data_IF_043725067885
#
_entry.id   IF_043725067885
#
_cell.length_a   1.000
_cell.length_b   1.000
_cell.length_c   1.000
_cell.angle_alpha   90.00
_cell.angle_beta   90.00
_cell.angle_gamma   90.00
#
_symmetry.space_group_name_H-M   'P 1'
#
loop_
_entity.id
_entity.type
_entity.pdbx_description
1 polymer ?
#
# COMPACT_ATOMS: atom_id res chain seq x y z
N UNK A 1 -5.24 -7.80 22.65
CA UNK A 1 -5.02 -6.90 21.14
C UNK A 1 -6.45 -5.86 21.31
N UNK A 2 -5.68 -4.49 21.25
CA UNK A 2 -6.76 -3.74 20.87
C UNK A 2 -7.21 -4.04 19.06
N UNK A 3 -8.96 -4.18 18.97
CA UNK A 3 -9.22 -3.95 17.85
C UNK A 3 -8.81 -2.56 17.22
N UNK A 4 -8.48 -2.24 16.49
CA UNK A 4 -8.47 -0.96 15.62
C UNK A 4 -9.51 -1.00 14.94
N UNK A 5 -10.27 0.20 14.68
CA UNK A 5 -11.57 0.59 13.75
C UNK A 5 -11.19 0.35 12.30
N UNK A 6 -11.78 -0.38 11.34
CA UNK A 6 -11.40 -0.17 10.33
C UNK A 6 -11.90 0.43 9.45
N UNK A 7 -11.52 1.92 9.40
CA UNK A 7 -11.78 2.90 8.58
C UNK A 7 -12.39 2.76 7.21
N UNK A 8 -11.39 1.91 6.44
CA UNK A 8 -11.53 1.40 5.20
C UNK A 8 -13.13 0.81 4.54
N UNK A 9 -13.72 -0.17 5.65
CA UNK A 9 -14.87 -0.99 4.95
C UNK A 9 -16.12 0.15 5.14
N UNK A 10 -16.01 0.96 6.34
CA UNK A 10 -17.15 1.66 6.23
C UNK A 10 -16.75 2.99 5.34
N UNK A 11 -15.80 3.34 4.55
CA UNK A 11 -15.28 4.60 3.99
C UNK A 11 -16.32 4.43 2.36
N UNK A 12 -17.47 5.39 2.09
CA UNK A 12 -17.34 5.44 0.56
C UNK A 12 -16.03 6.16 0.15
N UNK A 13 -15.43 5.29 -1.21
CA UNK A 13 -14.36 5.84 -1.74
C UNK A 13 -14.63 6.73 -3.06
N UNK A 14 -14.84 8.25 -3.11
CA UNK A 14 -14.99 8.64 -4.11
C UNK A 14 -14.50 9.46 -5.15
N UNK A 15 -12.91 9.51 -5.07
CA UNK A 15 -12.12 10.43 -5.25
C UNK A 15 -10.23 9.41 -5.30
N UNK A 16 -9.61 9.86 -6.37
CA UNK A 16 -8.36 9.49 -6.09
C UNK A 16 -7.67 10.09 -4.75
N UNK A 17 -6.57 9.45 -4.14
CA UNK A 17 -5.73 9.42 -3.00
C UNK A 17 -6.47 9.86 -1.93
N UNK A 18 -7.96 9.01 -1.93
CA UNK A 18 -8.52 9.26 -0.28
C UNK A 18 -8.56 7.88 0.53
N UNK A 19 -7.64 6.56 0.06
CA UNK A 19 -7.48 5.69 0.34
C UNK A 19 -6.64 5.02 -0.20
N UNK A 20 -5.74 4.56 -0.09
CA UNK A 20 -4.55 3.51 0.03
C UNK A 20 -4.58 2.43 0.76
N UNK A 21 -4.63 1.61 -0.29
CA UNK A 21 -4.47 -0.06 0.53
C UNK A 21 -2.63 -0.80 -0.06
N UNK A 22 -2.63 -1.21 1.65
CA UNK A 22 -0.97 -2.13 1.12
C UNK A 22 -1.31 -3.66 1.35
N UNK A 23 -1.04 -4.11 0.68
CA UNK A 23 -0.40 -5.72 1.00
C UNK A 23 1.09 -6.08 0.47
N UNK A 24 1.33 -7.25 0.93
CA UNK A 24 2.83 -8.04 0.10
C UNK A 24 2.30 -9.22 -0.76
N UNK A 25 3.12 -9.48 -1.41
CA UNK A 25 2.56 -10.59 -2.26
C UNK A 25 3.91 -11.06 -2.87
N UNK A 26 4.20 -12.85 -3.23
CA UNK A 26 5.54 -13.06 -3.68
C UNK A 26 5.38 -13.28 -4.94
N UNK A 27 6.73 -12.87 -5.66
CA UNK A 27 6.77 -12.60 -7.13
C UNK A 27 8.40 -13.87 -7.14
N UNK A 28 8.12 -14.85 -8.30
CA UNK A 28 8.76 -15.95 -8.60
C UNK A 28 9.38 -15.57 -9.92
N UNK A 29 10.94 -15.70 -9.94
CA UNK A 29 11.77 -15.15 -10.76
C UNK A 29 12.47 -16.39 -10.98
N UNK A 30 13.83 -16.45 -12.16
CA UNK A 30 14.86 -17.77 -12.14
C UNK A 30 15.54 -17.30 -10.75
N UNK A 31 15.75 -16.31 -10.52
CA UNK A 31 16.48 -15.75 -8.75
C UNK A 31 15.68 -16.24 -8.01
N UNK A 32 14.27 -16.73 -7.24
CA UNK A 32 13.93 -17.47 -6.60
C UNK A 32 12.77 -16.22 -6.49
N UNK A 33 11.75 -16.92 -5.19
CA UNK A 33 10.97 -16.02 -4.38
C UNK A 33 11.26 -15.05 -4.00
N UNK A 34 10.53 -13.58 -4.16
CA UNK A 34 11.02 -12.44 -3.47
C UNK A 34 9.46 -11.86 -3.22
N UNK A 35 9.74 -10.78 -2.35
CA UNK A 35 8.94 -10.45 -1.53
C UNK A 35 7.96 -8.81 -2.42
N UNK A 36 6.41 -8.63 -2.71
CA UNK A 36 6.60 -7.52 -3.49
C UNK A 36 5.54 -6.53 -2.47
N UNK A 37 5.98 -5.92 -1.72
CA UNK A 37 5.06 -4.70 -0.63
C UNK A 37 4.64 -3.67 -1.92
N UNK A 38 3.34 -3.52 -1.99
CA UNK A 38 2.69 -2.73 -3.17
C UNK A 38 1.33 -1.68 -1.90
N UNK A 39 1.57 -0.53 -2.22
CA UNK A 39 0.72 0.55 -2.23
C UNK A 39 0.24 0.72 -3.38
N UNK A 40 -1.52 0.76 -3.74
CA UNK A 40 -2.10 1.12 -4.43
C UNK A 40 -2.96 2.16 -3.44
N UNK A 41 -3.65 2.88 -4.44
CA UNK A 41 -4.91 4.12 -4.68
C UNK A 41 -5.96 2.96 -5.24
N UNK A 42 -7.24 2.85 -3.97
CA UNK A 42 -8.21 2.58 -3.82
C UNK A 42 -9.20 2.09 -5.37
N UNK A 43 -9.37 4.02 -5.20
CA UNK A 43 -10.00 4.06 -6.76
C UNK A 43 -9.32 4.06 -7.78
N UNK A 44 -8.42 4.92 -8.18
CA UNK A 44 -7.86 4.50 -9.71
C UNK A 44 -7.48 3.12 -9.80
N UNK A 45 -6.84 2.45 -8.80
CA UNK A 45 -6.00 1.58 -9.17
C UNK A 45 -4.60 1.69 -9.25
N UNK A 46 -4.05 2.96 -9.26
CA UNK A 46 -2.60 3.30 -9.81
C UNK A 46 -1.61 2.17 -8.29
N UNK A 47 -0.83 2.03 -8.75
CA UNK A 47 0.24 1.31 -7.83
C UNK A 47 1.23 2.81 -7.45
N UNK A 48 0.96 3.09 -6.31
CA UNK A 48 1.93 4.67 -5.68
C UNK A 48 3.22 4.06 -5.25
N UNK A 49 3.01 2.82 -4.83
CA UNK A 49 4.53 2.84 -4.17
C UNK A 49 4.70 1.45 -4.74
N UNK A 50 6.10 0.91 -4.24
CA UNK A 50 6.42 -0.40 -4.54
C UNK A 50 7.53 -0.51 -3.88
N UNK A 51 8.15 -1.80 -3.31
CA UNK A 51 9.34 -1.61 -2.62
C UNK A 51 9.64 -4.03 -3.53
N UNK A 52 10.36 -4.23 -3.50
CA UNK A 52 10.99 -5.73 -4.02
C UNK A 52 12.12 -6.23 -2.96
N UNK A 53 11.96 -7.27 -2.35
CA UNK A 53 12.83 -7.59 -1.59
C UNK A 53 12.99 -9.45 -1.69
N UNK A 54 14.04 -9.83 -0.99
CA UNK A 54 14.32 -11.24 -0.84
C UNK A 54 14.05 -11.86 0.52
N UNK A 55 13.48 -11.00 1.28
CA UNK A 55 12.88 -11.36 2.56
C UNK A 55 11.77 -10.23 2.74
N UNK A 56 10.75 -10.83 3.98
CA UNK A 56 9.70 -10.30 4.44
C UNK A 56 9.88 -9.68 5.33
N UNK A 57 10.47 -8.05 5.17
CA UNK A 57 10.41 -7.44 6.28
C UNK A 57 8.95 -6.03 6.20
N UNK A 58 8.97 -5.75 7.42
CA UNK A 58 7.75 -4.38 7.66
C UNK A 58 8.51 -3.37 6.96
N UNK A 59 10.02 -3.13 7.31
CA UNK A 59 10.50 -2.04 6.52
C UNK A 59 10.27 -1.84 5.24
N UNK A 60 10.10 -3.07 4.12
CA UNK A 60 9.92 -2.71 3.04
C UNK A 60 8.50 -2.43 2.43
N UNK A 61 7.83 -2.34 3.14
CA UNK A 61 5.70 -2.07 3.45
C UNK A 61 6.08 -0.57 3.77
N UNK A 62 7.29 -0.02 4.54
CA UNK A 62 7.27 1.52 4.84
C UNK A 62 8.21 1.96 3.43
N UNK A 63 9.04 1.32 3.10
CA UNK A 63 9.39 1.97 1.46
C UNK A 63 8.52 2.34 0.66
N UNK A 64 7.84 1.32 0.73
CA UNK A 64 7.09 1.08 -0.47
C UNK A 64 5.36 2.69 -0.10
N UNK A 65 5.28 2.69 1.15
CA UNK A 65 4.27 4.01 1.58
C UNK A 65 5.06 5.51 1.39
N UNK A 66 6.46 5.55 1.88
CA UNK A 66 6.93 6.44 1.36
C UNK A 66 7.46 6.70 -0.02
N UNK A 67 7.36 5.85 -0.91
CA UNK A 67 7.34 6.09 -2.85
C UNK A 67 5.93 6.46 -2.76
N UNK A 68 4.85 5.79 -2.57
CA UNK A 68 3.67 6.50 -2.73
C UNK A 68 3.50 7.80 -2.06
N UNK A 69 3.55 8.14 -0.55
CA UNK A 69 3.07 9.66 -0.27
C UNK A 69 3.97 10.81 -1.19
N UNK A 70 5.55 10.04 -1.42
CA UNK A 70 6.05 11.38 -2.69
C UNK A 70 5.27 11.37 -3.96
N UNK A 71 4.55 10.92 -4.45
CA UNK A 71 3.80 10.60 -5.91
C UNK A 71 2.90 11.19 -5.32
N UNK A 72 1.74 11.42 -4.07
CA UNK A 72 0.80 12.46 -3.83
C UNK A 72 0.81 13.63 -4.24
N UNK A 73 -0.44 13.84 -5.15
CA UNK A 73 -0.74 14.89 -5.94
C UNK A 73 -1.68 16.29 -5.64
N UNK A 74 -2.76 15.14 -4.45
CA UNK A 74 -3.61 15.83 -3.52
C UNK A 74 -3.29 16.69 -2.59
N UNK A 75 -3.81 17.57 -1.76
CA UNK A 75 -3.67 17.73 -0.03
C UNK A 75 -4.58 17.44 0.51
N UNK A 76 -5.88 16.99 0.30
CA UNK A 76 -6.69 16.24 1.01
C UNK A 76 -6.21 14.96 2.17
N UNK A 77 -7.27 15.08 2.62
CA UNK A 77 -6.90 13.96 3.81
C UNK A 77 -7.20 12.49 3.09
N UNK A 78 -6.07 11.53 3.48
CA UNK A 78 -6.14 9.98 3.12
C UNK A 78 -6.38 9.09 4.05
N UNK A 79 -6.76 8.00 3.99
CA UNK A 79 -6.30 6.67 5.30
C UNK A 79 -5.78 5.78 4.22
N UNK A 80 -4.70 5.22 4.90
CA UNK A 80 -3.69 3.92 4.23
C UNK A 80 -4.57 2.80 5.55
N UNK A 81 -4.18 1.73 4.95
CA UNK A 81 -5.04 0.58 5.22
C UNK A 81 -3.74 -0.78 4.66
N UNK A 82 -3.88 -1.43 5.47
CA UNK A 82 -2.64 -2.49 5.11
C UNK A 82 -3.71 -3.79 5.33
N UNK A 83 -3.33 -4.38 4.39
CA UNK A 83 -4.12 -5.28 4.03
C UNK A 83 -3.95 -7.16 4.10
#
# INVERSE_FOLDING_TARGET
MKKRHNLFYEMEIKRPEQALVSDTTYVRSDEGVHYLSLVTDAYSRRIMGYELSHEMKAEDTAKALNRAVRSWSYSDECIHHFA
#
